data_IF_494818849885
#
_entry.id   IF_494818849885
#
_cell.length_a   1.000
_cell.length_b   1.000
_cell.length_c   1.000
_cell.angle_alpha   90.00
_cell.angle_beta   90.00
_cell.angle_gamma   90.00
#
_symmetry.space_group_name_H-M   'P 1'
#
loop_
_entity.id
_entity.type
_entity.pdbx_description
1 polymer ?
#
# COMPACT_ATOMS: atom_id res chain seq x y z
N UNK A 1 -5.44 30.09 4.32
CA UNK A 1 -4.39 29.77 3.11
C UNK A 1 -3.63 28.40 3.18
N UNK A 2 -4.50 27.68 2.34
CA UNK A 2 -3.48 26.10 2.62
C UNK A 2 -2.52 26.64 1.77
N UNK A 3 -1.55 26.19 2.16
CA UNK A 3 0.21 25.85 1.46
C UNK A 3 -0.69 24.54 0.50
N UNK A 4 -1.00 24.89 -0.93
CA UNK A 4 -0.72 23.68 -1.48
C UNK A 4 0.52 23.19 -1.58
N UNK A 5 0.62 21.77 -1.74
CA UNK A 5 2.00 20.88 -1.88
C UNK A 5 2.44 21.66 -3.02
N UNK A 6 3.59 22.45 -3.38
CA UNK A 6 4.29 22.46 -4.65
C UNK A 6 5.29 21.06 -4.73
N UNK A 7 5.46 20.95 -5.79
CA UNK A 7 6.21 19.45 -6.32
C UNK A 7 7.64 19.28 -5.17
N UNK A 8 8.37 20.61 -4.98
CA UNK A 8 9.35 21.18 -4.71
C UNK A 8 9.64 20.86 -3.01
N UNK A 9 8.40 20.95 -2.14
CA UNK A 9 8.03 20.66 -0.96
C UNK A 9 7.66 19.06 -0.71
N UNK A 10 7.59 18.28 -1.48
CA UNK A 10 7.19 16.77 -1.37
C UNK A 10 8.49 16.24 -0.48
N UNK A 11 9.75 16.43 -1.06
CA UNK A 11 10.74 15.99 -0.02
C UNK A 11 10.42 16.19 1.59
N UNK A 12 10.51 17.87 1.70
CA UNK A 12 10.36 18.24 3.34
C UNK A 12 8.95 17.65 4.03
N UNK A 13 8.08 17.97 3.37
CA UNK A 13 6.65 17.49 3.49
C UNK A 13 6.65 15.69 4.17
N UNK A 14 7.23 14.77 3.24
CA UNK A 14 8.07 13.52 3.58
C UNK A 14 8.40 13.15 4.49
N UNK A 15 9.65 14.10 5.08
CA UNK A 15 10.96 14.33 5.69
C UNK A 15 9.95 14.40 7.53
N UNK A 16 8.98 15.64 7.65
CA UNK A 16 8.08 15.94 8.57
C UNK A 16 7.18 15.16 8.85
N UNK A 17 6.64 13.98 7.85
CA UNK A 17 5.81 12.70 8.36
C UNK A 17 6.02 11.56 8.48
N UNK A 18 7.90 11.46 8.12
CA UNK A 18 8.46 10.46 8.90
C UNK A 18 8.73 10.66 10.66
N UNK A 19 9.15 12.02 10.74
CA UNK A 19 9.16 12.65 12.41
C UNK A 19 8.36 12.89 13.28
N UNK A 20 7.12 11.98 12.77
CA UNK A 20 6.04 12.16 13.43
C UNK A 20 5.97 10.90 14.42
N UNK A 21 5.94 11.31 15.51
CA UNK A 21 6.30 10.68 16.81
C UNK A 21 5.01 9.36 17.22
N UNK A 22 3.62 9.77 16.86
CA UNK A 22 2.58 9.02 16.35
C UNK A 22 2.49 8.10 15.29
N UNK A 23 2.36 6.91 15.54
CA UNK A 23 2.13 5.89 13.87
C UNK A 23 1.14 6.13 13.28
N UNK A 24 0.22 6.65 14.08
CA UNK A 24 -1.06 6.54 13.58
C UNK A 24 -0.86 7.48 12.36
N UNK A 25 -0.55 8.66 13.00
CA UNK A 25 -0.39 10.45 12.44
C UNK A 25 0.88 10.37 10.91
N UNK A 26 1.56 9.32 11.46
CA UNK A 26 2.54 8.77 10.32
C UNK A 26 1.82 7.93 9.12
N UNK A 27 1.12 6.68 8.90
CA UNK A 27 0.01 6.19 8.49
C UNK A 27 -0.38 6.88 7.66
N UNK A 28 -1.09 8.24 8.24
CA UNK A 28 -2.49 8.85 7.64
C UNK A 28 -1.52 9.43 6.71
N UNK A 29 -0.45 10.38 7.08
CA UNK A 29 0.39 11.49 6.67
C UNK A 29 1.01 10.55 5.33
N UNK A 30 1.73 9.34 5.32
CA UNK A 30 2.31 8.68 4.06
C UNK A 30 0.98 8.05 3.03
N UNK A 31 -0.26 7.57 3.89
CA UNK A 31 -1.16 7.62 2.65
C UNK A 31 -1.80 8.55 2.08
N UNK A 32 -1.70 9.63 2.56
CA UNK A 32 -2.56 10.82 1.83
C UNK A 32 -1.14 11.64 0.81
N UNK A 33 -0.21 11.60 0.99
CA UNK A 33 1.23 11.75 0.33
C UNK A 33 1.39 11.26 -0.48
N UNK A 34 1.03 9.76 -0.63
CA UNK A 34 0.88 9.17 -1.78
C UNK A 34 0.93 9.22 -2.82
N UNK A 35 -0.36 10.04 -3.50
CA UNK A 35 -0.53 10.66 -4.86
C UNK A 35 -0.12 11.54 -5.38
N UNK A 36 0.99 12.42 -4.90
CA UNK A 36 2.17 13.28 -4.88
C UNK A 36 2.81 13.46 -4.99
N UNK A 37 3.68 11.87 -4.74
CA UNK A 37 5.00 11.53 -4.45
C UNK A 37 5.75 11.29 -6.09
N UNK A 38 6.24 12.09 -6.45
CA UNK A 38 7.36 10.74 -7.52
C UNK A 38 7.54 9.69 -7.61
N UNK A 39 7.87 8.81 -8.35
CA UNK A 39 8.90 7.61 -8.19
C UNK A 39 9.95 7.35 -7.38
N UNK A 40 11.00 8.36 -7.16
CA UNK A 40 11.86 8.56 -7.02
C UNK A 40 11.73 8.76 -4.85
N UNK A 41 10.52 9.36 -4.62
CA UNK A 41 10.17 9.37 -2.80
C UNK A 41 9.32 8.41 -2.39
N UNK A 42 8.36 7.54 -3.45
CA UNK A 42 7.40 6.53 -3.13
C UNK A 42 8.24 5.39 -2.76
N UNK A 43 9.41 5.31 -3.22
CA UNK A 43 10.63 4.40 -2.96
C UNK A 43 11.14 4.28 -0.86
N UNK A 44 11.38 5.83 -0.88
CA UNK A 44 11.25 6.06 0.65
C UNK A 44 10.23 6.02 1.28
N UNK A 45 8.93 6.34 0.95
CA UNK A 45 7.73 6.53 1.74
C UNK A 45 7.17 4.72 1.82
N UNK A 46 7.68 4.04 0.96
CA UNK A 46 7.48 2.25 1.13
C UNK A 46 8.33 1.96 2.37
N UNK A 47 9.52 1.91 2.12
CA UNK A 47 10.67 2.37 3.33
C UNK A 47 10.11 2.28 4.65
N UNK A 48 9.57 3.98 4.61
CA UNK A 48 9.00 4.16 5.81
C UNK A 48 7.90 3.37 6.57
N UNK A 49 7.25 2.72 5.43
CA UNK A 49 5.91 2.21 5.77
C UNK A 49 6.42 0.91 6.78
N UNK A 50 7.60 0.08 5.78
CA UNK A 50 8.04 -1.04 6.70
C UNK A 50 8.31 -0.88 8.25
N UNK A 51 8.89 0.30 8.92
CA UNK A 51 9.00 1.43 10.03
C UNK A 51 8.22 1.20 11.36
N UNK A 52 6.51 1.56 10.39
CA UNK A 52 5.78 1.44 11.51
C UNK A 52 5.52 0.21 12.09
N UNK A 53 5.77 0.39 13.61
CA UNK A 53 5.70 -0.73 14.19
C UNK A 53 4.55 -1.71 14.19
N UNK A 54 3.32 -1.22 14.57
CA UNK A 54 2.36 -1.44 14.82
C UNK A 54 1.39 -1.93 13.69
N UNK A 55 0.85 -3.12 13.40
CA UNK A 55 0.41 -3.79 11.74
C UNK A 55 -0.70 -3.46 11.14
N UNK A 56 -1.87 -2.03 12.57
CA UNK A 56 -3.03 -1.41 11.70
C UNK A 56 -2.57 -0.55 10.86
N UNK A 57 -1.38 0.03 11.88
CA UNK A 57 -1.38 1.47 10.94
C UNK A 57 -0.08 1.25 10.05
N UNK A 58 0.45 0.06 9.78
CA UNK A 58 1.66 -0.39 8.37
C UNK A 58 0.55 -0.68 7.35
N UNK A 59 -0.53 -1.45 7.87
CA UNK A 59 -1.69 -1.74 6.63
C UNK A 59 -2.13 -0.66 6.07
N UNK A 60 -2.91 0.06 6.82
CA UNK A 60 -3.05 1.41 6.81
C UNK A 60 -2.56 2.89 5.99
N UNK A 61 -0.82 2.71 5.71
CA UNK A 61 -0.13 3.24 5.28
C UNK A 61 0.08 2.57 3.85
N UNK A 62 0.18 1.04 4.11
CA UNK A 62 0.63 0.56 2.45
C UNK A 62 -1.30 0.70 1.82
N UNK A 63 -2.26 0.54 2.21
CA UNK A 63 -2.97 0.89 1.46
C UNK A 63 -2.98 2.49 0.76
N UNK A 64 -2.34 3.25 1.31
CA UNK A 64 -2.28 4.71 0.20
C UNK A 64 -1.17 4.47 -0.64
N UNK A 65 -0.35 3.65 -0.54
CA UNK A 65 0.57 3.38 -1.53
C UNK A 65 0.37 2.63 -2.30
N UNK A 66 -0.39 1.35 -2.69
CA UNK A 66 -0.99 0.65 -3.15
C UNK A 66 -1.47 0.88 -4.50
N UNK A 67 -2.18 2.39 -4.74
CA UNK A 67 -2.76 2.27 -6.30
C UNK A 67 -1.27 3.22 -7.01
N UNK A 68 -0.16 3.36 -6.46
CA UNK A 68 1.35 4.21 -6.99
C UNK A 68 2.71 2.89 -6.91
N UNK A 69 2.13 1.44 -6.33
CA UNK A 69 3.23 1.33 -6.78
C UNK A 69 3.65 0.13 -7.92
N UNK A 70 2.60 0.08 -9.15
CA UNK A 70 3.38 -0.05 -10.37
C UNK A 70 4.16 0.97 -11.06
N UNK A 71 4.32 2.16 -10.04
CA UNK A 71 5.46 2.64 -10.52
C UNK A 71 6.77 2.61 -10.03
N UNK A 72 6.65 1.46 -9.26
CA UNK A 72 7.96 0.68 -8.82
C UNK A 72 8.39 -0.35 -9.38
N UNK A 73 9.89 -1.19 -9.19
CA UNK A 73 9.67 -2.25 -9.32
C UNK A 73 9.85 -3.65 -8.61
N UNK A 74 8.52 -4.05 -8.40
CA UNK A 74 8.34 -4.99 -7.10
C UNK A 74 8.25 -6.43 -7.49
N UNK A 75 8.93 -7.38 -6.84
CA UNK A 75 9.11 -8.36 -7.24
C UNK A 75 7.90 -9.35 -6.29
N UNK A 76 7.76 -10.47 -7.19
CA UNK A 76 6.76 -11.60 -6.35
C UNK A 76 6.73 -11.89 -5.10
N UNK A 77 7.93 -11.53 -4.33
CA UNK A 77 8.80 -11.48 -2.77
C UNK A 77 8.10 -10.91 -2.02
N UNK A 78 8.31 -9.21 -2.55
CA UNK A 78 8.12 -8.19 -1.87
C UNK A 78 6.27 -8.30 -1.75
N UNK A 79 5.65 -8.64 -3.00
CA UNK A 79 3.81 -8.24 -2.97
C UNK A 79 3.63 -9.40 -1.80
N UNK A 80 4.23 -10.80 -1.73
CA UNK A 80 3.67 -11.55 -1.03
C UNK A 80 3.43 -10.78 0.58
N UNK A 81 4.66 -10.16 0.91
CA UNK A 81 4.31 -9.89 2.45
C UNK A 81 3.76 -8.42 2.31
N UNK A 82 3.92 -7.82 1.17
CA UNK A 82 2.53 -6.61 1.01
C UNK A 82 1.09 -7.36 1.54
N UNK A 83 0.31 -8.51 0.67
CA UNK A 83 -0.94 -8.89 0.93
C UNK A 83 -0.70 -9.81 2.34
N UNK A 84 0.24 -9.69 3.24
CA UNK A 84 -0.40 -10.19 4.36
C UNK A 84 -0.12 -8.97 5.72
N UNK A 85 0.48 -7.76 5.19
CA UNK A 85 0.04 -7.03 6.13
C UNK A 85 -1.32 -5.93 5.37
N UNK A 86 -1.54 -6.08 3.84
CA UNK A 86 -3.22 -5.71 3.83
C UNK A 86 -3.88 -6.72 4.64
N UNK A 87 -3.85 -7.79 4.71
CA UNK A 87 -4.62 -8.89 5.00
C UNK A 87 -5.09 -8.58 7.22
N UNK A 88 -4.23 -7.65 7.60
CA UNK A 88 -4.24 -7.10 9.24
C UNK A 88 -5.86 -6.33 9.27
N UNK A 89 -6.27 -5.86 7.78
CA UNK A 89 -6.99 -4.54 8.24
C UNK A 89 -8.49 -5.05 7.98
N UNK A 90 -8.56 -6.72 8.18
CA UNK A 90 -10.14 -7.31 8.00
C UNK A 90 -9.86 -7.35 6.22
N UNK A 91 -10.61 -9.33 5.93
CA UNK A 91 -11.43 -9.49 4.94
C UNK A 91 -11.81 -8.92 3.60
N UNK A 92 -12.65 -7.89 4.39
CA UNK A 92 -13.90 -6.97 3.68
C UNK A 92 -12.88 -6.13 3.57
N UNK A 93 -11.89 -4.97 3.58
CA UNK A 93 -11.36 -4.11 3.27
C UNK A 93 -10.53 -4.45 2.10
N UNK A 94 -9.25 -5.76 2.21
CA UNK A 94 -8.73 -6.47 1.23
C UNK A 94 -9.37 -6.55 0.01
N UNK A 95 -10.89 -7.35 0.05
CA UNK A 95 -12.00 -7.24 -0.84
C UNK A 95 -11.96 -5.98 -1.58
N UNK A 96 -12.55 -4.96 -1.09
CA UNK A 96 -12.54 -3.77 -1.42
C UNK A 96 -11.71 -3.09 -2.29
N UNK A 97 -10.29 -3.68 -2.10
CA UNK A 97 -8.91 -3.26 -2.40
C UNK A 97 -8.12 -3.70 -3.58
N UNK A 98 -9.08 -5.16 -4.33
CA UNK A 98 -8.90 -6.03 -5.00
C UNK A 98 -8.78 -5.82 -6.40
N UNK A 99 -9.23 -4.21 -6.68
CA UNK A 99 -9.67 -3.48 -8.25
C UNK A 99 -8.33 -2.65 -8.13
N UNK A 100 -7.92 -2.04 -7.15
CA UNK A 100 -6.45 -1.19 -7.44
C UNK A 100 -5.03 -2.03 -7.75
N UNK A 101 -5.26 -3.57 -6.94
CA UNK A 101 -4.23 -4.32 -6.54
C UNK A 101 -4.02 -5.18 -8.16
N UNK A 102 -5.43 -5.48 -8.77
CA UNK A 102 -5.84 -6.27 -10.41
C UNK A 102 -4.35 -6.06 -11.21
N UNK A 103 -4.08 -4.47 -11.44
CA UNK A 103 -2.80 -4.60 -12.29
C UNK A 103 -1.19 -5.01 -12.09
N UNK A 104 -0.72 -4.86 -10.92
CA UNK A 104 -0.22 -5.80 -9.98
C UNK A 104 0.27 -7.14 -10.27
N UNK A 105 -1.14 -7.71 -9.89
CA UNK A 105 -0.99 -9.49 -9.92
C UNK A 105 -0.98 -10.10 -10.83
N UNK A 106 -1.41 -8.36 -12.36
CA UNK A 106 -1.47 -9.11 -13.75
C UNK A 106 -0.31 -9.02 -14.51
N UNK A 107 0.49 -8.15 -13.46
CA UNK A 107 2.26 -7.92 -14.13
C UNK A 107 2.99 -9.19 -13.68
N UNK A 108 2.65 -9.43 -11.87
CA UNK A 108 3.43 -10.25 -11.36
C UNK A 108 3.32 -11.84 -12.15
N UNK A 109 2.20 -12.10 -12.26
CA UNK A 109 1.61 -13.36 -12.62
C UNK A 109 0.89 -13.59 -14.44
N UNK A 110 0.70 -14.54 -15.15
CA UNK A 110 -0.15 -14.52 -15.75
C UNK A 110 -1.62 -14.62 -15.53
N UNK A 111 -2.38 -14.26 -16.36
CA UNK A 111 -3.88 -14.01 -16.27
C UNK A 111 -4.44 -15.34 -15.94
N UNK A 112 -3.62 -16.55 -16.10
CA UNK A 112 -4.01 -17.63 -15.32
C UNK A 112 -3.80 -17.74 -14.09
N UNK A 113 -2.77 -17.37 -13.54
CA UNK A 113 -2.37 -17.47 -11.86
C UNK A 113 -3.52 -16.12 -11.23
N UNK A 114 -4.19 -15.70 -11.89
CA UNK A 114 -4.60 -14.27 -11.37
C UNK A 114 -6.10 -14.79 -11.13
N UNK A 115 -6.83 -15.33 -11.91
CA UNK A 115 -7.81 -16.25 -12.02
C UNK A 115 -8.12 -17.45 -10.60
N UNK A 116 -6.54 -17.87 -10.92
CA UNK A 116 -6.61 -18.86 -10.18
C UNK A 116 -6.27 -18.32 -7.90
N UNK A 117 -5.49 -17.60 -8.50
CA UNK A 117 -5.75 -16.87 -6.86
C UNK A 117 -6.73 -15.77 -6.26
N UNK A 118 -7.71 -15.43 -7.06
CA UNK A 118 -9.30 -15.07 -7.38
C UNK A 118 -9.91 -16.12 -7.15
N UNK A 119 -9.88 -17.25 -7.59
CA UNK A 119 -11.13 -18.32 -7.30
C UNK A 119 -10.66 -18.91 -5.96
N UNK A 120 -9.43 -19.06 -5.45
CA UNK A 120 -8.72 -19.54 -4.58
C UNK A 120 -9.21 -18.84 -3.33
N UNK A 121 -9.45 -17.22 -3.51
CA UNK A 121 -9.86 -16.19 -2.69
C UNK A 121 -11.35 -16.37 -2.37
N UNK A 122 -12.20 -16.79 -3.27
CA UNK A 122 -13.31 -17.04 -3.54
C UNK A 122 -13.32 -18.32 -2.67
N UNK A 123 -13.32 -19.29 -2.76
CA UNK A 123 -13.42 -20.62 -2.01
C UNK A 123 -13.54 -20.36 -0.66
N UNK A 124 -12.35 -19.78 0.20
CA UNK A 124 -12.17 -19.81 1.07
C UNK A 124 -12.75 -18.31 1.61
N UNK A 125 -13.41 -17.44 0.50
CA UNK A 125 -14.87 -16.53 1.34
C UNK A 125 -15.97 -17.52 1.66
N UNK A 126 -16.17 -18.02 0.48
CA UNK A 126 -17.30 -19.00 0.30
C UNK A 126 -17.72 -20.01 1.21
N UNK A 127 -16.73 -20.35 2.12
CA UNK A 127 -16.62 -21.72 3.15
C UNK A 127 -16.43 -21.73 4.02
N UNK A 128 -16.39 -20.17 4.41
CA UNK A 128 -16.84 -20.08 6.19
C UNK A 128 -18.66 -19.60 6.29
N UNK A 129 -18.90 -20.14 7.60
CA UNK A 129 -20.42 -20.07 8.03
C UNK A 129 -20.62 -18.29 8.07
#
# INVERSE_FOLDING_TARGET
>A
MSKQLTPELLPEALSIAIELKDESSRAVALSNLAKYLPEALLAKALEMMWQIQDPYFRSRALRGLLPYLMKLTITFADWTVMLEVLAYQNRKNLLEELPDICPIILELGDEQAFSDILQAVRDVCAQWP
#
